data_IF_210067759037
#
_entry.id   IF_210067759037
#
_cell.length_a   1.000
_cell.length_b   1.000
_cell.length_c   1.000
_cell.angle_alpha   90.00
_cell.angle_beta   90.00
_cell.angle_gamma   90.00
#
_symmetry.space_group_name_H-M   'P 1'
#
loop_
_entity.id
_entity.type
_entity.pdbx_description
1 polymer ?
#
# COMPACT_ATOMS: atom_id res chain seq x y z
N UNK A 1 -21.42 16.81 -1.86
CA UNK A 1 -20.09 17.49 -1.87
C UNK A 1 -18.83 16.24 -1.67
N UNK A 2 -19.62 14.89 -0.27
CA UNK A 2 -18.15 14.10 0.12
C UNK A 2 -18.58 13.28 -1.21
N UNK A 3 -18.97 13.15 -2.51
CA UNK A 3 -18.72 12.00 -3.15
C UNK A 3 -18.06 12.72 -4.53
N UNK A 4 -17.88 13.58 -4.49
CA UNK A 4 -16.58 14.05 -5.39
C UNK A 4 -15.47 14.14 -5.08
N UNK A 5 -15.00 14.70 -3.88
CA UNK A 5 -13.57 14.31 -3.35
C UNK A 5 -12.86 12.85 -3.25
N UNK A 6 -14.23 11.81 -2.75
CA UNK A 6 -13.61 10.62 -2.70
C UNK A 6 -13.23 9.77 -4.24
N UNK A 7 -14.69 10.45 -5.10
CA UNK A 7 -14.35 10.03 -6.34
C UNK A 7 -12.74 10.64 -7.14
N UNK A 8 -12.14 11.97 -7.01
CA UNK A 8 -10.79 12.02 -7.16
C UNK A 8 -9.87 11.19 -6.53
N UNK A 9 -10.27 11.09 -5.26
CA UNK A 9 -9.04 9.87 -4.66
C UNK A 9 -9.04 8.93 -4.59
N UNK A 10 -10.35 8.68 -5.63
CA UNK A 10 -10.58 6.86 -6.08
C UNK A 10 -9.29 7.35 -7.25
N UNK A 11 -10.03 7.89 -8.31
CA UNK A 11 -8.66 8.04 -9.14
C UNK A 11 -7.79 8.31 -8.91
N UNK A 12 -7.37 9.02 -8.30
CA UNK A 12 -5.48 9.57 -8.29
C UNK A 12 -5.14 8.14 -7.62
N UNK A 13 -5.97 7.46 -7.11
CA UNK A 13 -5.19 5.69 -6.02
C UNK A 13 -5.05 4.64 -7.16
N UNK A 14 -6.23 4.99 -8.44
CA UNK A 14 -6.44 4.04 -9.51
C UNK A 14 -5.03 3.23 -10.39
N UNK A 15 -3.98 4.54 -10.44
CA UNK A 15 -2.95 3.87 -11.03
C UNK A 15 -2.06 3.04 -10.53
N UNK A 16 -2.30 3.38 -9.14
CA UNK A 16 -1.17 2.37 -7.99
C UNK A 16 -1.71 0.68 -8.17
N UNK A 17 -3.15 1.15 -7.52
CA UNK A 17 -4.32 -0.12 -6.90
C UNK A 17 -3.86 -1.19 -8.82
N UNK A 18 -4.22 -0.35 -10.09
CA UNK A 18 -4.67 -1.55 -10.89
C UNK A 18 -2.94 -2.08 -11.22
N UNK A 19 -2.10 -1.70 -10.73
CA UNK A 19 -0.60 -2.05 -11.33
C UNK A 19 -0.14 -2.93 -10.58
N UNK A 20 -0.92 -3.06 -9.08
CA UNK A 20 -0.95 -4.04 -8.27
C UNK A 20 -1.70 -5.01 -8.08
N UNK A 21 -2.97 -5.05 -8.24
CA UNK A 21 -4.21 -5.67 -8.86
C UNK A 21 -3.89 -6.21 -10.14
N UNK A 22 -3.35 -5.53 -11.38
CA UNK A 22 -3.17 -6.33 -12.39
C UNK A 22 -1.86 -7.01 -12.56
N UNK A 23 -0.54 -7.15 -11.79
CA UNK A 23 0.41 -7.75 -11.68
C UNK A 23 0.20 -9.08 -10.75
N UNK A 24 -0.85 -8.68 -9.88
CA UNK A 24 -1.17 -10.13 -9.20
C UNK A 24 -1.85 -10.94 -9.78
N UNK A 25 -2.96 -10.83 -10.91
CA UNK A 25 -3.83 -11.24 -11.55
C UNK A 25 -3.01 -11.84 -12.83
N UNK A 26 -1.89 -10.80 -13.26
CA UNK A 26 -0.51 -11.59 -14.65
C UNK A 26 -0.55 -12.88 -14.18
N UNK A 27 0.59 -12.79 -12.61
CA UNK A 27 1.38 -13.80 -12.13
C UNK A 27 0.68 -15.12 -11.35
N UNK A 28 -0.50 -14.36 -11.25
CA UNK A 28 -1.25 -15.56 -10.29
C UNK A 28 -2.18 -16.84 -12.20
N UNK A 29 -2.01 -16.06 -13.27
CA UNK A 29 -2.80 -16.26 -14.03
C UNK A 29 -2.79 -18.25 -14.43
N UNK A 30 -2.17 -18.88 -14.27
CA UNK A 30 -1.67 -20.56 -14.28
C UNK A 30 -1.26 -21.33 -13.09
N UNK A 31 -0.94 -20.46 -11.48
CA UNK A 31 0.10 -21.25 -11.05
C UNK A 31 -0.29 -21.45 -9.62
N UNK A 32 0.37 -22.47 -9.44
CA UNK A 32 0.04 -22.17 -7.90
C UNK A 32 1.37 -21.49 -6.82
N UNK A 33 1.02 -21.15 -5.47
CA UNK A 33 2.25 -20.45 -5.31
C UNK A 33 3.03 -21.25 -5.00
N UNK A 34 4.33 -21.06 -5.43
CA UNK A 34 5.65 -21.79 -5.71
C UNK A 34 7.05 -20.82 -5.31
N UNK A 35 7.97 -21.19 -4.99
CA UNK A 35 8.85 -19.85 -4.86
C UNK A 35 9.15 -19.12 -6.12
N UNK A 36 8.84 -19.26 -7.04
CA UNK A 36 9.10 -18.34 -8.13
C UNK A 36 8.21 -17.57 -8.62
N UNK A 37 6.54 -18.12 -8.05
CA UNK A 37 5.53 -16.98 -7.57
C UNK A 37 5.76 -15.90 -6.67
N UNK A 38 6.32 -16.06 -5.63
CA UNK A 38 6.02 -15.49 -4.08
C UNK A 38 7.39 -14.32 -4.84
N UNK A 39 8.68 -14.48 -5.49
CA UNK A 39 9.64 -13.90 -5.94
C UNK A 39 9.30 -12.89 -6.60
N UNK A 40 8.71 -13.22 -7.52
CA UNK A 40 7.73 -12.27 -8.52
C UNK A 40 6.28 -11.58 -7.76
N UNK A 41 6.03 -11.86 -6.89
CA UNK A 41 5.08 -10.68 -6.10
C UNK A 41 5.72 -10.10 -5.54
N UNK A 42 7.13 -10.48 -4.77
CA UNK A 42 7.87 -9.29 -4.12
C UNK A 42 8.21 -8.53 -5.09
N UNK A 43 9.24 -8.56 -6.31
CA UNK A 43 9.61 -7.75 -7.31
C UNK A 43 8.26 -6.75 -7.67
N UNK A 44 7.46 -7.34 -7.79
CA UNK A 44 5.96 -6.53 -7.99
C UNK A 44 5.76 -5.95 -7.19
N UNK A 45 5.40 -5.71 -5.59
CA UNK A 45 4.98 -5.03 -4.53
C UNK A 45 6.52 -3.85 -3.89
N UNK A 46 8.20 -4.47 -4.24
CA UNK A 46 9.21 -4.02 -4.57
C UNK A 46 9.19 -2.17 -5.67
N UNK A 47 8.52 -3.24 -6.60
CA UNK A 47 8.59 -2.18 -8.51
C UNK A 47 7.46 -1.08 -8.36
N UNK A 48 6.49 -1.12 -7.09
CA UNK A 48 4.94 -0.67 -6.89
C UNK A 48 5.52 0.55 -5.70
N UNK A 49 6.85 0.60 -5.06
CA UNK A 49 7.33 1.88 -4.20
C UNK A 49 7.06 1.04 -2.69
N UNK A 50 6.49 0.19 -2.23
CA UNK A 50 6.34 -0.64 -1.06
C UNK A 50 7.74 -1.13 -0.34
N UNK A 51 8.53 -0.60 -0.91
CA UNK A 51 9.82 -1.09 0.07
C UNK A 51 10.12 -2.26 0.32
N UNK A 52 11.54 -2.69 0.20
CA UNK A 52 12.21 -4.40 0.72
C UNK A 52 11.50 -4.76 1.60
N UNK A 53 11.76 -4.25 2.75
CA UNK A 53 11.39 -4.42 4.26
C UNK A 53 9.74 -5.13 4.63
N UNK A 54 9.29 -3.81 3.63
CA UNK A 54 7.39 -4.67 4.08
C UNK A 54 7.02 -5.46 2.96
N UNK A 55 7.80 -5.66 1.70
CA UNK A 55 7.63 -6.64 0.47
C UNK A 55 7.87 -8.16 1.18
N UNK A 56 9.36 -8.47 1.89
CA UNK A 56 9.57 -9.48 2.58
C UNK A 56 8.55 -9.92 3.70
N UNK A 57 8.18 -8.87 4.54
CA UNK A 57 7.14 -9.24 5.05
C UNK A 57 5.66 -9.69 4.85
N UNK A 58 5.50 -9.01 3.78
CA UNK A 58 3.93 -9.62 2.72
C UNK A 58 3.79 -10.87 2.07
N UNK A 59 5.37 -11.12 1.98
CA UNK A 59 5.96 -12.68 1.00
C UNK A 59 5.67 -13.34 2.31
N UNK A 60 6.17 -13.18 3.67
CA UNK A 60 5.91 -13.93 4.43
C UNK A 60 4.91 -14.77 4.95
N UNK A 61 4.05 -13.36 5.33
CA UNK A 61 2.67 -13.65 5.57
C UNK A 61 2.10 -14.63 4.72
N UNK A 62 2.34 -14.29 3.08
CA UNK A 62 1.41 -14.84 1.87
C UNK A 62 2.31 -16.62 2.40
N UNK A 63 3.38 -16.68 2.54
CA UNK A 63 3.80 -18.28 2.55
C UNK A 63 2.99 -19.56 4.24
N UNK A 64 3.10 -18.41 5.02
CA UNK A 64 2.35 -18.94 6.43
C UNK A 64 1.45 -18.91 6.02
N UNK A 65 0.38 -18.37 4.76
CA UNK A 65 -0.99 -18.53 4.66
C UNK A 65 -1.36 -19.81 4.26
N UNK A 66 -0.52 -21.00 4.04
CA UNK A 66 -0.70 -22.19 3.18
C UNK A 66 -2.18 -22.05 2.14
N UNK A 67 -2.26 -20.49 1.77
CA UNK A 67 -3.33 -21.10 0.53
C UNK A 67 -3.29 -22.05 0.01
N UNK A 68 -4.40 -23.02 -0.40
CA UNK A 68 -4.50 -24.22 -0.96
C UNK A 68 -5.23 -23.93 -2.49
N UNK A 69 -5.89 -22.61 -2.86
CA UNK A 69 -5.83 -22.70 -4.02
C UNK A 69 -6.00 -20.96 -4.05
N UNK A 70 -4.75 -20.11 -4.45
CA UNK A 70 -4.40 -19.34 -4.76
C UNK A 70 -5.33 -18.47 -5.73
N UNK A 71 -6.16 -17.58 -5.41
CA UNK A 71 -6.37 -17.14 -6.59
C UNK A 71 -6.20 -15.44 -5.74
N UNK A 72 -6.27 -14.15 -6.97
CA UNK A 72 -5.61 -13.21 -7.40
C UNK A 72 -6.31 -12.57 -6.09
N UNK A 73 -7.72 -12.36 -5.66
CA UNK A 73 -8.79 -12.22 -4.48
C UNK A 73 -7.52 -11.94 -3.07
N UNK A 74 -7.77 -13.92 -2.87
CA UNK A 74 -7.33 -14.41 -1.93
C UNK A 74 -5.57 -13.61 -1.68
N UNK A 75 -4.87 -13.69 -2.43
CA UNK A 75 -3.37 -12.89 -2.50
C UNK A 75 -3.53 -11.58 -1.60
N UNK A 76 -4.48 -10.50 -2.50
CA UNK A 76 -4.94 -9.20 -2.51
C UNK A 76 -5.00 -9.37 -0.65
N UNK A 77 -6.08 -10.04 -0.56
CA UNK A 77 -6.73 -9.42 1.07
C UNK A 77 -5.95 -9.60 1.71
N UNK A 78 -4.86 -10.58 1.84
CA UNK A 78 -3.68 -11.11 2.44
C UNK A 78 -2.57 -9.61 2.52
N UNK A 79 -1.61 -9.58 1.54
CA UNK A 79 -1.41 -8.06 1.29
C UNK A 79 -1.94 -6.81 1.79
N UNK A 80 -3.67 -6.42 1.71
CA UNK A 80 -4.21 -5.61 2.32
C UNK A 80 -4.21 -5.78 3.57
N UNK A 81 -4.62 -6.33 4.64
CA UNK A 81 -4.55 -7.09 5.54
C UNK A 81 -3.03 -6.79 6.39
N UNK A 82 -2.28 -6.81 5.97
CA UNK A 82 -0.64 -6.56 6.28
C UNK A 82 -0.60 -5.48 6.17
N UNK A 83 -0.43 -4.69 4.85
CA UNK A 83 -0.42 -3.01 5.02
C UNK A 83 -1.15 -2.15 6.28
N UNK A 84 -2.91 -2.69 6.16
CA UNK A 84 -3.53 -1.99 7.34
C UNK A 84 -2.71 -2.22 8.65
N UNK A 85 -2.54 -3.55 8.98
CA UNK A 85 -1.63 -3.67 10.21
C UNK A 85 0.07 -2.43 10.47
N UNK A 86 0.19 -2.52 9.33
CA UNK A 86 1.54 -1.60 9.50
C UNK A 86 1.18 -0.20 10.14
N UNK A 87 -0.05 0.05 8.84
CA UNK A 87 -0.82 1.69 8.82
C UNK A 87 -0.87 1.66 10.12
N UNK A 88 -1.70 1.02 10.60
CA UNK A 88 -2.49 1.42 11.97
C UNK A 88 -1.39 1.53 13.20
N UNK A 89 -0.77 0.75 12.72
CA UNK A 89 0.48 0.95 14.21
C UNK A 89 1.23 2.37 13.84
N UNK A 90 1.07 2.77 13.12
CA UNK A 90 2.05 4.15 12.95
C UNK A 90 0.80 5.33 12.99
N UNK A 91 -0.62 5.04 12.99
CA UNK A 91 -1.25 5.87 13.32
C UNK A 91 -1.20 7.11 14.71
N UNK A 92 -0.55 7.98 14.33
CA UNK A 92 -0.60 8.74 15.98
C UNK A 92 -1.38 9.92 15.37
N UNK A 93 -2.08 11.07 16.56
CA UNK A 93 -2.50 12.06 16.08
C UNK A 93 -1.86 13.15 16.67
N UNK A 94 -1.57 14.15 15.93
CA UNK A 94 -0.57 15.10 16.35
C UNK A 94 -0.96 15.97 17.62
N UNK A 95 -0.11 16.06 19.04
CA UNK A 95 -0.28 16.21 20.45
C UNK A 95 -0.13 17.69 19.79
N UNK A 96 -0.53 18.68 20.43
CA UNK A 96 -0.82 20.42 20.17
C UNK A 96 -0.72 20.18 21.88
N UNK A 97 0.58 21.50 21.99
CA UNK A 97 0.90 21.60 23.57
C UNK A 97 -0.40 22.87 23.84
N UNK A 98 -0.73 23.15 24.82
CA UNK A 98 -1.07 24.32 25.55
C UNK A 98 -0.62 25.55 25.02
N UNK A 99 0.95 25.70 24.68
CA UNK A 99 1.49 27.18 24.38
C UNK A 99 1.75 26.87 22.92
N UNK A 100 3.45 27.42 22.54
CA UNK A 100 3.59 27.88 20.97
C UNK A 100 3.78 26.62 20.35
N UNK A 101 3.13 25.92 19.11
CA UNK A 101 3.75 24.69 18.48
C UNK A 101 4.06 25.40 16.87
N UNK A 102 5.42 24.81 16.59
CA UNK A 102 6.11 24.65 15.47
C UNK A 102 5.97 23.97 14.76
N UNK A 103 4.68 23.36 13.86
CA UNK A 103 5.10 22.61 12.30
C UNK A 103 5.88 23.42 11.27
N UNK A 104 6.68 22.35 10.90
CA UNK A 104 7.51 23.10 9.86
C UNK A 104 7.39 21.50 8.82
N UNK A 105 6.47 22.31 7.45
CA UNK A 105 6.46 21.47 6.24
C UNK A 105 7.05 21.65 5.24
N UNK A 106 8.61 20.43 4.92
CA UNK A 106 9.61 20.34 3.93
C UNK A 106 9.05 19.82 3.30
N UNK A 107 9.67 19.90 1.93
CA UNK A 107 9.63 19.09 0.48
C UNK A 107 10.07 20.09 -0.62
N UNK A 108 10.62 19.13 -1.89
CA UNK A 108 10.64 19.71 -3.19
C UNK A 108 9.36 20.47 -3.89
N UNK A 109 10.19 21.48 -4.82
CA UNK A 109 8.96 22.21 -5.57
C UNK A 109 7.95 21.60 -5.97
N UNK A 110 6.93 22.00 -6.11
CA UNK A 110 5.41 21.06 -6.66
C UNK A 110 5.80 19.67 -6.17
N UNK A 111 5.70 19.31 -4.42
CA UNK A 111 5.26 18.64 -4.24
C UNK A 111 3.77 18.27 -3.29
N UNK A 112 3.38 19.95 -3.34
CA UNK A 112 1.80 20.12 -2.96
C UNK A 112 2.17 20.15 -1.18
N UNK A 113 3.31 20.79 -0.52
CA UNK A 113 3.41 21.75 0.77
C UNK A 113 1.86 22.62 1.08
N UNK A 114 1.87 23.66 0.49
CA UNK A 114 0.58 24.68 0.62
C UNK A 114 -0.83 23.68 0.53
N UNK A 115 -0.97 22.87 -0.50
CA UNK A 115 -2.04 21.98 -0.39
C UNK A 115 -1.99 21.42 0.58
N UNK A 116 -1.22 20.71 1.53
CA UNK A 116 -1.22 20.27 2.98
C UNK A 116 -1.15 21.25 3.76
N UNK A 117 -0.55 22.46 3.88
CA UNK A 117 -1.08 23.59 4.94
C UNK A 117 -2.38 24.15 5.18
N UNK A 118 -3.31 24.08 3.95
CA UNK A 118 -4.44 24.51 3.64
C UNK A 118 -5.69 23.54 3.96
N UNK A 119 -4.91 21.85 4.14
CA UNK A 119 -6.06 21.15 4.54
C UNK A 119 -6.60 21.09 5.97
#
# INVERSE_FOLDING_TARGET
MVIGWLKKLKNGLSKSSDKISGGIKKILKSKKIDESTLLELEELLISSDIGVDISSKIIDELKKSKIVEPTPNKVKIIIKKKLKEILTSLEKDIELNETLNVILIVGVNGVGKTATIGK
#
